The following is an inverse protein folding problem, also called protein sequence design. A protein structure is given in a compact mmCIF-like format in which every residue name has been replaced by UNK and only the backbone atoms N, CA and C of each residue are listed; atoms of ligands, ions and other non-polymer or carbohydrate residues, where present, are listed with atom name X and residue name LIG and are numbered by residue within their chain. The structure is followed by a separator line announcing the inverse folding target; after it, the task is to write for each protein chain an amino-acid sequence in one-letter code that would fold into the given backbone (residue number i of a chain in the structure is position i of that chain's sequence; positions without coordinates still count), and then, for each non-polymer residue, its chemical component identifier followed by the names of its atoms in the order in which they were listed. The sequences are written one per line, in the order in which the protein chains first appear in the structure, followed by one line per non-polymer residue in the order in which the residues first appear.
data_IF_163591064712
#
_entry.id   IF_163591064712
#
_cell.length_a   1.000
_cell.length_b   1.000
_cell.length_c   1.000
_cell.angle_alpha   90.00
_cell.angle_beta   90.00
_cell.angle_gamma   90.00
#
_symmetry.space_group_name_H-M   'P 1'
#
loop_
_entity.id
_entity.type
_entity.pdbx_description
1 polymer ?
#
# COMPACT_ATOMS: atom_id res chain seq x y z
N UNK A 1 -25.40 1.47 -9.01
CA UNK A 1 -24.35 0.83 -7.79
C UNK A 1 -22.83 0.89 -8.43
N UNK A 2 -22.22 0.34 -9.26
CA UNK A 2 -21.19 0.36 -10.19
C UNK A 2 -19.91 1.74 -9.96
N UNK A 3 -20.74 3.25 -9.96
CA UNK A 3 -20.31 4.23 -10.45
C UNK A 3 -20.03 4.81 -8.78
N UNK A 4 -21.02 4.12 -8.06
CA UNK A 4 -20.48 5.05 -6.47
C UNK A 4 -19.43 3.93 -5.86
N UNK A 5 -19.18 2.90 -6.30
CA UNK A 5 -18.07 1.72 -6.00
C UNK A 5 -16.61 2.42 -6.73
N UNK A 6 -16.96 2.80 -8.01
CA UNK A 6 -15.46 2.27 -8.49
C UNK A 6 -15.10 4.07 -9.27
N UNK A 7 -16.05 4.76 -9.00
CA UNK A 7 -15.78 6.26 -9.99
C UNK A 7 -15.81 7.49 -8.44
N UNK A 8 -17.07 7.22 -7.79
CA UNK A 8 -16.71 8.09 -6.29
C UNK A 8 -15.92 8.58 -6.00
N UNK A 9 -14.42 7.41 -5.35
CA UNK A 9 -13.62 6.97 -4.64
C UNK A 9 -12.61 7.74 -5.07
N UNK A 10 -12.13 6.98 -6.62
CA UNK A 10 -10.87 7.89 -7.20
C UNK A 10 -11.73 9.66 -7.10
N UNK A 11 -12.45 9.95 -7.36
CA UNK A 11 -13.13 11.45 -8.02
C UNK A 11 -12.64 12.04 -6.54
N UNK A 12 -12.95 11.53 -5.51
CA UNK A 12 -12.90 12.26 -4.13
C UNK A 12 -11.10 12.37 -3.93
N UNK A 13 -10.54 11.77 -4.51
CA UNK A 13 -8.95 12.28 -4.67
C UNK A 13 -8.65 12.67 -5.74
N UNK A 14 -9.47 13.46 -6.82
CA UNK A 14 -8.93 13.75 -8.01
C UNK A 14 -7.85 12.72 -9.06
N UNK A 15 -8.50 11.48 -8.64
CA UNK A 15 -7.97 10.23 -9.41
C UNK A 15 -8.65 9.70 -10.60
N UNK A 16 -8.22 9.40 -12.00
CA UNK A 16 -9.26 8.26 -12.71
C UNK A 16 -9.01 7.31 -12.12
N UNK A 17 -10.26 6.62 -12.53
CA UNK A 17 -10.32 4.97 -11.72
C UNK A 17 -8.40 4.30 -12.06
N UNK A 18 -8.59 4.33 -13.28
CA UNK A 18 -7.02 3.77 -13.80
C UNK A 18 -5.76 4.15 -12.68
N UNK A 19 -5.60 5.67 -12.36
CA UNK A 19 -4.73 5.83 -11.70
C UNK A 19 -4.91 5.57 -10.57
N UNK A 20 -6.31 5.72 -9.69
CA UNK A 20 -6.02 4.82 -8.36
C UNK A 20 -6.12 3.21 -8.40
N UNK A 21 -6.92 2.51 -9.22
CA UNK A 21 -6.46 1.27 -9.43
C UNK A 21 -4.67 1.04 -9.35
N UNK A 22 -4.11 1.77 -9.64
CA UNK A 22 -2.35 1.36 -10.24
C UNK A 22 -1.80 1.64 -9.30
N UNK A 23 -2.22 2.75 -8.17
CA UNK A 23 -2.02 2.97 -7.29
C UNK A 23 -2.26 2.00 -6.09
N UNK A 24 -3.24 2.00 -5.74
CA UNK A 24 -4.00 0.90 -4.61
C UNK A 24 -3.00 -0.64 -4.78
N UNK A 25 -3.03 -1.27 -6.62
CA UNK A 25 -2.30 -2.54 -6.38
C UNK A 25 -0.75 -2.34 -6.33
N UNK A 26 -0.07 -1.19 -6.42
CA UNK A 26 1.48 -1.26 -6.65
C UNK A 26 1.34 -1.30 -4.66
N UNK A 27 0.71 -0.55 -3.84
CA UNK A 27 0.41 -0.15 -2.64
C UNK A 27 0.59 -1.74 -2.24
N UNK A 28 -0.79 -2.15 -2.46
CA UNK A 28 -0.94 -4.21 -1.98
C UNK A 28 0.55 -4.88 -1.94
N UNK A 29 1.28 -4.90 -3.12
CA UNK A 29 2.08 -5.88 -3.49
C UNK A 29 3.26 -5.40 -2.53
N UNK A 30 3.34 -3.74 -2.20
CA UNK A 30 4.75 -3.64 -1.33
C UNK A 30 4.37 -4.43 -0.34
N UNK A 31 2.94 -3.69 0.52
CA UNK A 31 2.74 -4.10 1.98
C UNK A 31 2.89 -6.12 1.94
N UNK A 32 2.29 -6.63 1.33
CA UNK A 32 2.54 -8.43 0.98
C UNK A 32 4.16 -8.39 1.44
N UNK A 33 4.71 -8.01 0.29
CA UNK A 33 6.32 -7.88 0.63
C UNK A 33 6.65 -7.10 2.37
N UNK A 34 6.63 -6.69 2.74
CA UNK A 34 6.33 -5.80 3.91
C UNK A 34 6.02 -7.44 5.08
N UNK A 35 4.65 -7.77 4.94
CA UNK A 35 4.19 -8.68 5.58
C UNK A 35 4.96 -10.10 5.30
N UNK A 36 5.52 -10.63 4.54
CA UNK A 36 6.59 -11.58 3.93
C UNK A 36 7.53 -11.53 4.61
N UNK A 37 8.23 -10.09 4.79
CA UNK A 37 9.99 -9.65 5.18
C UNK A 37 9.47 -9.74 6.70
N UNK A 38 8.45 -9.42 7.47
CA UNK A 38 8.41 -9.89 8.72
C UNK A 38 7.66 -11.13 9.30
N UNK A 39 6.98 -11.67 8.46
CA UNK A 39 7.11 -13.40 9.06
C UNK A 39 8.82 -14.38 8.60
N UNK A 40 8.95 -13.93 7.33
CA UNK A 40 10.30 -14.33 7.29
C UNK A 40 11.14 -14.04 8.91
N UNK A 41 11.27 -12.93 9.49
CA UNK A 41 12.19 -12.37 10.28
C UNK A 41 11.47 -12.98 11.86
N UNK A 42 10.65 -13.12 11.78
CA UNK A 42 9.65 -14.09 13.06
C UNK A 42 10.33 -15.58 13.09
N UNK A 43 10.61 -15.85 11.87
CA UNK A 43 11.38 -17.43 12.00
C UNK A 43 12.96 -17.38 12.09
N UNK A 44 13.41 -16.56 11.52
CA UNK A 44 15.12 -16.45 11.41
C UNK A 44 15.34 -14.82 11.84
N UNK A 45 15.39 -14.15 12.76
CA UNK A 45 15.82 -13.05 13.74
C UNK A 45 16.69 -12.01 12.91
N UNK A 46 17.92 -12.91 11.96
CA UNK A 46 18.95 -12.21 11.83
C UNK A 46 18.32 -11.63 9.86
N UNK A 47 17.14 -12.14 9.57
CA UNK A 47 16.95 -11.66 7.86
C UNK A 47 15.90 -10.50 7.95
N UNK A 48 16.17 -9.78 7.10
CA UNK A 48 14.96 -8.69 7.02
C UNK A 48 14.84 -7.72 8.20
N UNK A 49 15.33 -7.68 9.26
CA UNK A 49 15.11 -6.45 10.22
C UNK A 49 14.68 -5.55 10.08
N UNK A 50 15.40 -4.21 9.37
CA UNK A 50 14.82 -3.32 8.69
C UNK A 50 13.84 -2.95 7.46
N UNK A 51 13.67 -4.37 7.11
CA UNK A 51 12.93 -4.49 5.31
C UNK A 51 11.46 -3.97 5.71
N UNK A 52 10.49 -4.96 6.71
CA UNK A 52 9.09 -4.75 6.58
C UNK A 52 9.23 -3.22 6.93
N UNK A 53 9.58 -2.57 7.98
CA UNK A 53 9.60 -0.91 8.76
C UNK A 53 9.81 -0.13 7.74
N UNK A 54 11.12 -0.10 6.81
CA UNK A 54 11.03 0.78 5.76
C UNK A 54 10.23 1.13 4.77
N UNK A 55 9.61 -0.75 4.22
CA UNK A 55 8.32 -0.77 3.54
C UNK A 55 7.54 0.02 4.26
N UNK A 56 6.76 -0.13 5.46
CA UNK A 56 5.70 0.54 6.45
C UNK A 56 5.84 2.21 6.24
N UNK A 57 7.29 2.61 6.53
CA UNK A 57 7.04 3.94 7.01
C UNK A 57 7.19 4.63 5.40
N UNK A 58 7.96 3.85 3.88
CA UNK A 58 7.36 4.27 2.91
C UNK A 58 6.46 4.36 1.93
N UNK A 59 4.79 3.07 2.39
CA UNK A 59 3.86 3.29 2.19
C UNK A 59 3.17 4.07 2.88
N UNK A 60 2.93 4.36 4.20
CA UNK A 60 2.60 5.45 5.10
C UNK A 60 2.75 7.21 4.49
N UNK A 61 4.07 7.29 4.03
CA UNK A 61 4.48 8.53 3.40
C UNK A 61 3.70 8.92 2.30
N UNK A 62 3.86 7.80 1.45
CA UNK A 62 2.81 7.87 -0.08
C UNK A 62 1.49 7.95 0.30
N UNK A 63 0.54 7.48 1.58
CA UNK A 63 -0.70 7.18 2.02
C UNK A 63 -1.35 9.11 2.46
N UNK A 64 -0.11 9.20 3.19
CA UNK A 64 -0.14 10.25 4.40
C UNK A 64 -0.80 11.67 3.63
N UNK A 65 -0.43 11.89 2.33
CA UNK A 65 -0.66 12.88 1.56
C UNK A 65 -1.54 13.23 0.78
N UNK A 66 -2.12 11.73 0.88
CA UNK A 66 -2.98 11.13 -0.22
C UNK A 66 -4.66 11.74 0.20
N UNK A 67 -4.80 11.82 1.25
CA UNK A 67 -5.96 12.35 1.67
C UNK A 67 -6.80 11.18 3.22
N UNK A 68 -6.57 11.69 4.10
CA UNK A 68 -7.07 10.18 4.37
C UNK A 68 -8.54 10.48 5.11
#
# INVERSE_FOLDING_TARGET
MINRIFLDHPASVDETYGEHARFAFTFSVKLFAAAGAALVHAVIPCLFEKTASKIVADLYARTHNRGA
#
